data_IF_306887655229
#
_entry.id   IF_306887655229
#
_cell.length_a   1.000
_cell.length_b   1.000
_cell.length_c   1.000
_cell.angle_alpha   90.00
_cell.angle_beta   90.00
_cell.angle_gamma   90.00
#
_symmetry.space_group_name_H-M   'P 1'
#
loop_
_entity.id
_entity.type
_entity.pdbx_description
1 polymer ?
#
# COMPACT_ATOMS: atom_id res chain seq x y z
N UNK A 1 -28.87 10.48 31.40
CA UNK A 1 -28.07 9.40 30.92
C UNK A 1 -28.48 9.40 29.57
N UNK A 2 -27.28 9.62 28.51
CA UNK A 2 -27.66 9.39 27.32
C UNK A 2 -27.28 8.41 26.50
N UNK A 3 -27.81 7.60 25.26
CA UNK A 3 -27.36 6.57 24.68
C UNK A 3 -26.68 7.26 23.85
N UNK A 4 -25.53 7.02 23.81
CA UNK A 4 -24.78 7.64 22.20
C UNK A 4 -24.91 6.26 21.92
N UNK A 5 -25.73 5.81 20.56
CA UNK A 5 -25.93 5.03 19.36
C UNK A 5 -24.69 5.42 18.46
N UNK A 6 -23.40 4.40 18.70
CA UNK A 6 -22.93 4.32 17.41
C UNK A 6 -23.00 4.36 15.94
N UNK A 7 -23.06 5.00 15.62
CA UNK A 7 -23.19 5.06 13.94
C UNK A 7 -22.13 4.88 13.31
N UNK A 8 -22.20 3.31 12.95
CA UNK A 8 -21.02 3.05 11.77
C UNK A 8 -21.63 3.16 10.32
N UNK A 9 -21.18 4.62 9.68
CA UNK A 9 -21.24 4.65 8.33
C UNK A 9 -21.88 3.59 7.46
N UNK A 10 -20.74 2.55 7.67
CA UNK A 10 -20.59 0.96 6.69
C UNK A 10 -20.44 -0.32 7.56
N UNK A 11 -21.69 -0.68 8.24
CA UNK A 11 -21.77 -1.96 8.47
C UNK A 11 -21.50 -3.22 7.79
N UNK A 12 -19.91 -3.64 7.61
CA UNK A 12 -19.80 -5.16 6.73
C UNK A 12 -20.23 -6.00 8.01
N UNK A 13 -20.64 -6.97 7.38
CA UNK A 13 -21.05 -8.57 7.90
C UNK A 13 -19.76 -8.96 8.66
N UNK A 14 -19.62 -9.68 9.80
CA UNK A 14 -18.72 -10.23 9.92
C UNK A 14 -18.80 -11.97 9.62
N UNK A 15 -17.76 -11.76 8.50
CA UNK A 15 -17.06 -13.44 7.81
C UNK A 15 -16.66 -14.26 9.13
N UNK A 16 -17.09 -15.45 9.87
CA UNK A 16 -16.61 -15.97 10.67
C UNK A 16 -15.13 -17.02 10.27
N UNK A 17 -14.22 -16.74 11.07
CA UNK A 17 -12.84 -17.37 10.27
C UNK A 17 -12.67 -18.80 10.02
N UNK A 18 -11.74 -18.41 8.69
CA UNK A 18 -10.81 -19.67 8.34
C UNK A 18 -8.82 -19.50 8.37
N UNK A 19 -8.71 -19.90 8.95
CA UNK A 19 -7.44 -19.93 9.05
C UNK A 19 -6.69 -19.09 9.08
N UNK A 20 -6.41 -17.81 8.81
CA UNK A 20 -5.73 -16.86 8.32
C UNK A 20 -5.20 -15.72 9.73
N UNK A 21 -3.88 -15.19 10.21
CA UNK A 21 -3.75 -14.49 10.64
C UNK A 21 -4.69 -13.02 10.43
N UNK A 22 -5.20 -12.54 11.41
CA UNK A 22 -5.14 -10.98 11.66
C UNK A 22 -4.19 -10.18 11.74
N UNK A 23 -3.75 -8.89 10.10
CA UNK A 23 -2.32 -8.35 9.94
C UNK A 23 -2.54 -7.17 10.72
N UNK A 24 -2.21 -6.19 11.18
CA UNK A 24 -2.70 -4.75 10.72
C UNK A 24 -0.71 -4.14 10.11
N UNK A 25 -0.74 -3.42 9.29
CA UNK A 25 0.58 -3.03 8.69
C UNK A 25 0.13 -1.86 9.20
N UNK A 26 1.13 -0.56 9.30
CA UNK A 26 0.69 0.71 10.16
C UNK A 26 1.94 1.59 9.86
N UNK A 27 1.65 2.65 9.36
CA UNK A 27 2.66 3.84 9.74
C UNK A 27 2.42 4.15 11.22
N UNK A 28 3.90 4.43 11.33
CA UNK A 28 4.38 4.57 12.95
C UNK A 28 4.90 6.30 13.43
N UNK A 29 4.37 7.17 14.15
CA UNK A 29 4.88 8.36 14.49
C UNK A 29 4.75 8.86 15.84
N UNK A 30 3.44 8.27 16.20
CA UNK A 30 2.83 8.73 17.67
C UNK A 30 1.80 7.14 17.96
N UNK A 31 2.07 6.94 18.92
CA UNK A 31 1.15 5.60 19.15
C UNK A 31 -0.29 5.11 19.39
N UNK A 32 -0.94 6.16 19.31
CA UNK A 32 -2.45 6.75 19.61
C UNK A 32 -3.09 5.89 18.55
N UNK A 33 -3.12 6.23 17.67
CA UNK A 33 -3.44 5.69 15.94
C UNK A 33 -3.65 4.47 15.85
N UNK A 34 -2.27 4.16 16.53
CA UNK A 34 -1.76 2.65 16.24
C UNK A 34 -2.82 1.72 17.20
N UNK A 35 -2.35 2.00 18.45
CA UNK A 35 -3.36 1.28 19.56
C UNK A 35 -4.30 1.19 19.47
N UNK A 36 -5.38 2.30 18.54
CA UNK A 36 -7.03 2.39 18.61
C UNK A 36 -7.31 1.65 17.62
N UNK A 37 -6.33 1.37 16.27
CA UNK A 37 -6.47 1.17 15.27
C UNK A 37 -6.37 -0.72 15.55
N UNK A 38 -5.42 -1.25 16.49
CA UNK A 38 -5.15 -2.77 17.18
C UNK A 38 -6.37 -2.97 17.65
N UNK A 39 -6.80 -1.84 18.62
CA UNK A 39 -8.10 -2.33 19.72
C UNK A 39 -9.32 -2.87 18.99
N UNK A 40 -9.25 -2.20 17.94
CA UNK A 40 -10.32 -2.65 16.85
C UNK A 40 -10.61 -3.36 15.76
N UNK A 41 -9.23 -3.77 15.16
CA UNK A 41 -8.77 -4.55 14.34
C UNK A 41 -8.90 -5.77 14.74
N UNK A 42 -8.35 -5.32 16.25
CA UNK A 42 -7.99 -7.13 16.42
C UNK A 42 -6.84 -7.64 15.55
N UNK A 43 -5.49 -7.02 15.58
CA UNK A 43 -4.46 -7.90 14.78
C UNK A 43 -3.88 -9.04 15.69
N UNK A 44 -3.68 -9.91 14.97
CA UNK A 44 -2.49 -11.19 15.51
C UNK A 44 -1.17 -10.76 15.29
N UNK A 45 -0.66 -9.99 14.20
CA UNK A 45 0.18 -9.64 14.29
C UNK A 45 0.39 -8.02 13.77
N UNK A 46 1.35 -6.92 13.96
CA UNK A 46 1.41 -6.01 13.90
C UNK A 46 2.74 -4.94 13.29
N UNK A 47 2.38 -4.74 11.99
CA UNK A 47 3.98 -4.27 11.36
C UNK A 47 4.31 -2.78 11.02
N UNK A 48 4.76 -2.23 11.72
CA UNK A 48 5.21 -0.84 12.07
C UNK A 48 6.10 -0.35 10.85
N UNK A 49 6.05 0.44 10.16
CA UNK A 49 6.60 1.04 9.28
C UNK A 49 7.25 2.75 10.35
N UNK A 50 8.72 2.35 10.25
CA UNK A 50 9.32 3.43 10.88
C UNK A 50 10.38 3.96 9.50
N UNK A 51 11.43 5.09 10.33
CA UNK A 51 12.05 5.81 9.14
C UNK A 51 13.29 4.54 9.28
N UNK A 52 14.62 5.25 8.38
CA UNK A 52 15.63 4.75 8.24
C UNK A 52 16.28 5.15 9.08
N UNK A 53 16.11 6.25 9.89
CA UNK A 53 16.34 6.98 11.11
C UNK A 53 15.54 7.58 11.94
N UNK A 54 15.13 6.56 12.70
CA UNK A 54 14.21 7.34 13.84
C UNK A 54 14.57 8.05 14.50
N UNK A 55 13.88 9.55 14.64
CA UNK A 55 14.06 10.23 15.94
C UNK A 55 13.49 9.57 16.95
N UNK A 56 13.92 9.92 18.33
CA UNK A 56 13.46 9.85 19.62
C UNK A 56 12.05 9.79 19.92
N UNK A 57 11.31 10.30 19.24
CA UNK A 57 9.65 10.37 19.06
C UNK A 57 9.16 9.64 18.95
N UNK A 58 9.73 9.05 17.59
CA UNK A 58 9.30 7.33 17.44
C UNK A 58 9.70 6.22 17.95
N UNK A 59 11.32 5.89 18.23
CA UNK A 59 11.92 5.32 19.41
C UNK A 59 11.08 5.20 20.63
N UNK A 60 10.11 6.34 20.72
CA UNK A 60 9.31 6.35 22.24
C UNK A 60 8.40 5.91 21.78
N UNK A 61 7.51 6.49 20.85
CA UNK A 61 6.27 5.55 20.53
C UNK A 61 6.16 4.20 20.16
N UNK A 62 7.64 3.69 19.27
CA UNK A 62 7.75 2.13 19.34
C UNK A 62 7.91 1.51 20.41
N UNK A 63 8.45 1.76 21.18
CA UNK A 63 8.14 1.68 22.47
C UNK A 63 7.32 1.37 23.15
N UNK A 64 6.10 2.57 23.55
CA UNK A 64 5.08 2.46 24.15
C UNK A 64 4.20 1.47 23.45
N UNK A 65 4.22 1.11 22.09
CA UNK A 65 3.58 0.00 21.05
C UNK A 65 4.09 -1.76 22.02
N UNK A 66 5.47 -1.50 22.14
CA UNK A 66 5.77 -2.93 22.41
C UNK A 66 5.27 -3.16 23.81
N UNK A 67 5.73 -2.11 24.38
CA UNK A 67 5.15 -2.49 25.92
C UNK A 67 4.06 -2.83 26.54
N UNK A 68 2.99 -1.96 25.33
CA UNK A 68 1.66 -2.38 25.41
C UNK A 68 1.02 -3.60 24.91
N UNK A 69 1.62 -4.20 24.04
CA UNK A 69 0.46 -5.18 22.83
C UNK A 69 1.72 -5.85 22.72
N UNK A 70 3.15 -6.09 22.92
CA UNK A 70 4.23 -6.93 22.15
C UNK A 70 4.19 -8.16 23.03
N UNK A 71 3.55 -7.77 24.22
CA UNK A 71 3.10 -9.82 24.92
C UNK A 71 2.16 -10.24 24.38
N UNK A 72 0.93 -9.76 23.68
CA UNK A 72 -0.18 -10.44 23.30
C UNK A 72 0.01 -10.57 21.68
N UNK A 73 0.75 -9.84 20.95
CA UNK A 73 1.06 -9.72 19.42
C UNK A 73 1.96 -9.83 18.72
N UNK A 74 2.51 -10.21 17.60
CA UNK A 74 3.74 -10.16 17.32
C UNK A 74 4.00 -9.18 16.70
N UNK A 75 4.59 -8.08 17.29
CA UNK A 75 4.52 -6.34 16.79
C UNK A 75 6.48 -6.89 15.60
N UNK A 76 6.51 -6.02 14.81
CA UNK A 76 7.71 -5.80 14.09
C UNK A 76 7.96 -4.93 13.54
N UNK A 77 8.92 -3.85 13.76
CA UNK A 77 9.08 -2.68 12.83
C UNK A 77 10.06 -3.41 11.78
N UNK A 78 9.47 -2.05 10.66
CA UNK A 78 10.55 -2.32 9.49
C UNK A 78 10.67 -0.72 8.95
N UNK A 79 11.90 -0.70 8.62
CA UNK A 79 12.78 1.00 8.23
C UNK A 79 11.72 0.71 6.77
N UNK A 80 11.60 2.28 6.39
CA UNK A 80 11.72 2.72 4.96
C UNK A 80 11.81 3.98 4.98
N UNK A 81 12.27 4.10 3.98
CA UNK A 81 12.51 5.47 3.20
C UNK A 81 11.35 6.62 3.68
N UNK A 82 11.35 7.67 3.75
CA UNK A 82 10.61 9.08 4.45
C UNK A 82 10.04 9.66 3.04
N UNK A 83 10.53 10.21 2.16
CA UNK A 83 10.39 11.09 0.84
C UNK A 83 10.24 9.84 -0.46
N UNK A 84 10.94 9.19 -0.63
CA UNK A 84 10.45 8.13 -1.80
C UNK A 84 9.56 7.44 -1.79
N UNK A 85 9.00 7.67 -3.03
CA UNK A 85 7.23 7.13 -2.93
C UNK A 85 7.44 6.03 -3.18
N UNK A 86 8.62 5.26 -4.39
CA UNK A 86 8.19 4.73 -5.05
C UNK A 86 8.88 3.60 -4.19
N UNK A 87 9.89 4.01 -3.51
CA UNK A 87 10.34 2.96 -2.48
C UNK A 87 9.96 2.55 -1.58
N UNK A 88 8.81 3.43 -0.83
CA UNK A 88 8.23 3.49 0.22
C UNK A 88 7.18 2.10 -0.37
N UNK A 89 7.13 2.61 -1.77
CA UNK A 89 5.43 1.74 -2.00
C UNK A 89 5.99 0.50 -2.41
N UNK A 90 7.49 0.19 -2.78
CA UNK A 90 7.61 -1.39 -3.11
C UNK A 90 8.00 -1.70 -1.91
N UNK A 91 8.63 -1.36 -0.30
CA UNK A 91 8.95 -2.25 0.85
C UNK A 91 7.25 -2.15 1.49
N UNK A 92 5.78 -1.45 1.01
CA UNK A 92 5.22 -2.19 1.30
C UNK A 92 4.12 -3.31 1.02
N UNK A 93 4.58 -3.26 -0.64
CA UNK A 93 3.96 -4.25 -1.52
C UNK A 93 4.62 -5.51 -1.10
N UNK A 94 5.94 -5.45 -0.54
CA UNK A 94 7.40 -6.89 -0.51
C UNK A 94 6.53 -7.14 1.02
N UNK A 95 6.16 -6.14 1.80
CA UNK A 95 5.45 -6.33 3.54
C UNK A 95 4.30 -7.39 2.52
N UNK A 96 3.56 -7.04 2.29
CA UNK A 96 2.05 -7.34 1.66
C UNK A 96 2.61 -8.73 1.07
N UNK A 97 3.44 -8.96 0.92
CA UNK A 97 3.44 -10.07 -0.34
C UNK A 97 4.30 -11.34 0.30
N UNK A 98 4.54 -10.36 1.47
CA UNK A 98 5.69 -12.12 2.66
C UNK A 98 4.93 -12.37 3.25
N UNK A 99 3.00 -11.64 3.32
CA UNK A 99 2.20 -12.67 4.11
C UNK A 99 1.37 -13.73 3.48
N UNK A 100 1.04 -14.64 4.23
CA UNK A 100 0.67 -16.14 3.95
C UNK A 100 -0.79 -15.87 2.99
N UNK A 101 -0.93 -16.64 2.04
CA UNK A 101 -2.07 -15.97 1.69
C UNK A 101 -3.78 -16.11 2.02
N UNK A 102 -3.61 -16.68 2.75
CA UNK A 102 -4.89 -16.67 3.78
C UNK A 102 -5.12 -15.90 4.87
N UNK A 103 -3.96 -14.89 4.95
CA UNK A 103 -3.78 -13.78 6.35
C UNK A 103 -4.90 -12.56 5.56
N UNK A 104 -5.20 -12.21 7.04
CA UNK A 104 -6.23 -11.06 6.72
C UNK A 104 -5.66 -9.53 7.42
N UNK A 105 -5.00 -9.38 5.56
CA UNK A 105 -4.14 -8.11 5.98
C UNK A 105 -5.08 -6.91 6.09
N UNK A 106 -4.80 -5.72 7.03
CA UNK A 106 -5.63 -4.25 7.46
C UNK A 106 -4.74 -3.72 7.23
N UNK A 107 -4.87 -2.39 6.22
CA UNK A 107 -3.87 -1.17 6.86
C UNK A 107 -4.45 0.17 7.20
N UNK A 108 -3.07 0.75 8.24
CA UNK A 108 -3.80 2.08 8.67
C UNK A 108 -2.58 3.33 8.33
N UNK A 109 -2.98 4.00 8.09
CA UNK A 109 -2.27 5.23 7.15
C UNK A 109 -2.02 6.72 8.11
N UNK A 110 -2.84 6.45 9.60
CA UNK A 110 -2.97 7.71 10.21
C UNK A 110 -1.80 8.27 10.47
N UNK A 111 -0.56 7.98 11.16
CA UNK A 111 0.67 8.25 12.03
C UNK A 111 1.88 8.10 10.24
N UNK A 112 2.48 9.35 11.16
CA UNK A 112 3.39 9.45 10.28
C UNK A 112 3.36 10.40 8.87
N UNK A 113 4.79 10.57 8.25
CA UNK A 113 4.86 11.33 7.25
C UNK A 113 3.85 10.87 5.95
N UNK A 114 3.02 12.30 5.76
CA UNK A 114 1.99 11.73 4.48
C UNK A 114 2.76 11.11 3.12
N UNK A 115 4.01 11.18 2.75
CA UNK A 115 4.26 10.28 2.22
C UNK A 115 4.79 8.89 2.09
N UNK A 116 4.57 8.44 3.76
CA UNK A 116 4.75 7.59 3.64
C UNK A 116 3.54 6.60 4.40
N UNK A 117 2.66 7.22 4.57
CA UNK A 117 1.18 7.08 4.45
C UNK A 117 0.30 7.07 2.88
N UNK A 118 0.86 7.74 2.51
CA UNK A 118 0.27 7.66 0.83
C UNK A 118 1.19 6.39 -0.13
N UNK A 119 2.69 6.04 0.02
CA UNK A 119 2.94 5.25 0.03
C UNK A 119 2.49 3.59 0.21
N UNK A 120 2.12 3.24 1.50
CA UNK A 120 1.35 2.41 1.88
C UNK A 120 -0.02 2.00 1.53
N UNK A 121 -0.84 3.32 1.62
CA UNK A 121 -2.13 3.72 0.39
C UNK A 121 -1.48 2.82 -1.10
N UNK A 122 -1.20 3.25 -1.15
CA UNK A 122 -0.60 3.11 -2.68
C UNK A 122 -0.43 1.47 -3.16
N UNK A 123 0.24 0.79 -1.86
CA UNK A 123 0.69 -0.48 -1.92
C UNK A 123 -0.24 -1.24 -1.57
N UNK A 124 -1.62 -1.11 -1.13
CA UNK A 124 -2.92 -1.41 -1.01
C UNK A 124 -3.45 -1.54 -2.03
N UNK A 125 -3.48 -0.40 -3.02
CA UNK A 125 -4.30 -0.79 -4.41
C UNK A 125 -3.49 -1.52 -5.37
N UNK A 126 -2.35 -1.61 -5.46
CA UNK A 126 -1.09 -2.04 -5.68
C UNK A 126 -1.54 -3.63 -5.50
N UNK A 127 -2.01 -4.26 -4.23
CA UNK A 127 -2.06 -5.57 -3.98
C UNK A 127 -4.09 -5.46 -3.58
N UNK A 128 -4.82 -4.73 -3.78
CA UNK A 128 -6.16 -4.84 -3.23
C UNK A 128 -6.54 -5.94 -2.98
N UNK A 129 -6.33 -6.92 -4.05
CA UNK A 129 -7.21 -8.48 -3.49
C UNK A 129 -6.72 -8.93 -1.86
N UNK A 130 -5.36 -8.77 -1.54
CA UNK A 130 -4.66 -8.86 -0.85
C UNK A 130 -5.30 -8.03 0.52
N UNK A 131 -5.46 -7.22 0.48
CA UNK A 131 -5.89 -5.81 1.58
C UNK A 131 -7.46 -5.64 2.10
N UNK A 132 -7.61 -6.48 3.10
CA UNK A 132 -8.98 -6.45 2.95
C UNK A 132 -9.70 -4.75 3.60
N UNK A 133 -8.73 -4.09 4.08
CA UNK A 133 -9.46 -2.87 5.08
C UNK A 133 -8.27 -2.00 4.67
N UNK A 134 -8.60 -0.48 4.33
CA UNK A 134 -7.74 0.93 4.97
C UNK A 134 -8.30 1.72 5.63
N UNK A 135 -7.76 1.73 7.14
CA UNK A 135 -8.22 2.57 8.19
C UNK A 135 -7.42 3.70 8.21
N UNK A 136 -8.20 4.91 8.24
CA UNK A 136 -7.90 6.13 9.12
C UNK A 136 -8.30 6.46 10.28
N UNK A 137 -7.51 7.31 10.86
CA UNK A 137 -7.87 8.13 12.34
C UNK A 137 -7.71 9.01 12.24
N UNK A 138 -9.05 9.90 12.32
CA UNK A 138 -9.39 11.41 12.23
C UNK A 138 -8.68 11.45 13.63
N UNK A 139 -8.10 12.92 13.74
CA UNK A 139 -7.28 13.51 14.55
C UNK A 139 -8.41 14.11 15.99
N UNK A 140 -9.25 14.77 14.85
CA UNK A 140 -10.46 15.56 15.68
C UNK A 140 -11.43 14.60 16.42
N UNK A 141 -11.54 12.98 15.82
CA UNK A 141 -12.68 12.67 16.66
C UNK A 141 -11.69 10.95 17.08
N UNK A 142 -10.81 11.08 18.00
CA UNK A 142 -10.24 9.59 18.84
C UNK A 142 -11.08 8.49 18.61
N UNK A 143 -12.27 8.77 18.60
CA UNK A 143 -13.30 7.35 18.53
C UNK A 143 -14.13 7.47 17.50
N UNK A 144 -13.24 7.71 16.28
CA UNK A 144 -13.77 7.08 14.75
C UNK A 144 -13.12 6.48 14.21
N UNK A 145 -12.89 5.65 12.87
CA UNK A 145 -12.28 5.39 11.88
C UNK A 145 -13.20 5.52 10.92
N UNK A 146 -12.28 5.83 9.63
CA UNK A 146 -13.04 6.27 8.40
C UNK A 146 -12.29 5.28 7.44
N UNK A 147 -13.34 4.36 6.84
CA UNK A 147 -12.13 3.32 5.97
C UNK A 147 -12.50 3.63 4.81
N UNK A 148 -10.87 3.46 4.00
CA UNK A 148 -10.91 4.44 2.92
C UNK A 148 -11.11 3.23 1.97
N UNK A 149 -12.14 3.68 0.37
CA UNK A 149 -12.27 3.23 -0.95
C UNK A 149 -10.73 2.19 -0.79
N UNK A 150 -11.37 0.75 -1.33
CA UNK A 150 -9.98 -0.21 -2.03
C UNK A 150 -9.87 0.36 -3.39
N UNK A 151 -9.13 0.97 -3.65
CA UNK A 151 -8.90 1.56 -5.28
C UNK A 151 -8.14 -0.13 -5.93
N UNK A 152 -8.15 -0.30 -7.50
CA UNK A 152 -6.75 -0.83 -8.26
C UNK A 152 -6.94 -0.26 -9.18
N UNK A 153 -5.47 -0.47 -9.95
CA UNK A 153 -4.89 -0.27 -11.43
C UNK A 153 -6.17 -0.65 -12.29
N UNK A 154 -6.69 -1.47 -12.61
CA UNK A 154 -7.26 -2.44 -13.45
C UNK A 154 -6.46 -2.32 -14.66
N UNK A 155 -4.70 -2.57 -14.52
CA UNK A 155 -4.21 -2.81 -16.02
C UNK A 155 -4.47 -4.41 -16.67
N UNK A 156 -5.01 -4.43 -17.78
CA UNK A 156 -4.53 -5.66 -18.43
C UNK A 156 -3.63 -5.95 -18.97
N UNK A 157 -3.37 -7.07 -19.18
CA UNK A 157 -2.66 -8.19 -19.38
C UNK A 157 -1.49 -7.58 -20.69
N UNK A 158 -1.93 -7.00 -21.63
CA UNK A 158 -1.27 -6.49 -22.72
C UNK A 158 -0.29 -5.08 -22.22
N UNK A 159 -1.31 -4.30 -21.11
CA UNK A 159 -0.61 -3.03 -20.39
C UNK A 159 0.92 -3.27 -19.28
N UNK A 160 0.24 -3.98 -18.66
CA UNK A 160 1.21 -4.92 -17.60
C UNK A 160 2.47 -5.04 -18.33
N UNK A 161 2.75 -5.99 -19.62
CA UNK A 161 3.47 -6.46 -20.11
C UNK A 161 4.44 -4.92 -20.96
N UNK A 162 3.83 -4.14 -21.47
CA UNK A 162 4.14 -3.23 -21.70
C UNK A 162 5.12 -2.66 -20.46
N UNK A 163 3.99 -2.12 -19.69
CA UNK A 163 5.12 -1.53 -18.27
C UNK A 163 6.56 -1.89 -17.93
N UNK A 164 6.50 -3.20 -17.84
CA UNK A 164 7.44 -4.26 -17.59
C UNK A 164 8.38 -4.09 -18.78
N UNK A 165 8.27 -4.33 -20.19
CA UNK A 165 9.30 -3.68 -20.72
C UNK A 165 9.85 -2.42 -20.82
N UNK A 166 9.14 -1.65 -20.64
CA UNK A 166 9.67 0.15 -20.39
C UNK A 166 10.57 -0.10 -19.26
N UNK A 167 10.33 -0.92 -18.15
CA UNK A 167 11.10 -0.88 -17.01
C UNK A 167 12.16 -1.49 -17.09
N UNK A 168 12.38 -2.48 -18.26
CA UNK A 168 13.50 -3.49 -18.27
C UNK A 168 14.81 -2.69 -19.47
N UNK A 169 15.90 -2.52 -18.48
CA UNK A 169 16.84 -1.89 -19.16
C UNK A 169 17.19 -2.12 -20.79
N UNK A 170 17.35 -3.40 -20.85
CA UNK A 170 17.64 -4.34 -22.06
C UNK A 170 16.63 -4.02 -23.25
N UNK A 171 15.71 -3.28 -23.20
CA UNK A 171 14.86 -2.80 -23.89
C UNK A 171 14.50 -1.08 -24.15
N UNK A 172 15.51 -0.54 -23.72
CA UNK A 172 15.43 0.89 -23.44
C UNK A 172 16.25 1.51 -24.80
N UNK A 173 16.65 0.69 -25.72
CA UNK A 173 16.87 0.89 -27.14
C UNK A 173 16.39 0.73 -28.15
N UNK A 174 15.06 -0.34 -27.60
CA UNK A 174 14.59 -0.95 -28.67
C UNK A 174 13.35 0.21 -29.87
N UNK A 175 13.21 0.14 -30.97
CA UNK A 175 12.08 0.61 -32.07
C UNK A 175 11.07 0.44 -31.18
N UNK A 176 9.65 0.89 -30.98
CA UNK A 176 8.50 0.86 -31.10
C UNK A 176 8.38 -0.71 -31.63
N UNK A 177 8.88 -0.80 -32.85
CA UNK A 177 8.73 -2.25 -34.12
C UNK A 177 9.50 -3.30 -33.07
N UNK A 178 10.26 -2.98 -32.60
CA UNK A 178 11.09 -4.17 -31.71
C UNK A 178 10.40 -4.49 -30.82
N UNK A 179 10.16 -3.74 -29.84
CA UNK A 179 9.10 -4.07 -28.37
C UNK A 179 8.08 -4.32 -29.06
N UNK A 180 7.12 -3.90 -30.01
CA UNK A 180 6.06 -5.25 -30.89
C UNK A 180 6.64 -6.37 -30.53
N UNK A 181 7.23 -7.04 -31.61
CA UNK A 181 7.42 -8.12 -31.85
C UNK A 181 8.24 -8.78 -30.17
N UNK A 182 9.07 -7.81 -29.62
CA UNK A 182 10.09 -8.56 -28.29
C UNK A 182 8.41 -8.31 -26.87
N UNK A 183 7.32 -8.13 -27.27
CA UNK A 183 6.55 -8.26 -26.10
C UNK A 183 4.98 -8.89 -26.49
N UNK A 184 5.62 -9.80 -27.52
CA UNK A 184 3.78 -10.01 -28.60
C UNK A 184 2.84 -9.53 -28.89
N UNK A 185 2.80 -8.62 -29.06
CA UNK A 185 2.13 -7.78 -30.08
C UNK A 185 1.97 -7.18 -31.16
N UNK A 186 0.61 -6.35 -31.21
CA UNK A 186 0.37 -5.43 -33.00
C UNK A 186 0.55 -4.60 -32.35
N UNK A 187 1.88 -3.71 -33.42
CA UNK A 187 2.03 -2.67 -33.46
C UNK A 187 0.67 -1.47 -33.03
N UNK A 188 -0.36 -1.76 -33.31
CA UNK A 188 -1.53 -1.28 -33.71
C UNK A 188 -2.14 -0.96 -31.57
N UNK A 189 -1.74 -2.51 -31.31
CA UNK A 189 -2.38 -2.44 -30.07
C UNK A 189 -1.27 -1.69 -29.17
N UNK A 190 0.32 -2.33 -29.35
CA UNK A 190 1.13 -1.40 -28.97
C UNK A 190 1.09 -0.01 -28.55
N UNK A 191 0.80 1.18 -29.83
CA UNK A 191 0.59 2.73 -30.06
C UNK A 191 -0.82 2.37 -29.22
N UNK A 192 -1.47 1.90 -29.15
CA UNK A 192 -3.29 2.18 -28.22
C UNK A 192 -2.73 2.48 -26.52
N UNK A 193 -1.98 1.06 -26.13
CA UNK A 193 -1.24 0.76 -24.91
C UNK A 193 0.09 2.32 -24.22
N UNK A 194 0.51 2.52 -25.39
CA UNK A 194 1.10 3.80 -24.93
C UNK A 194 0.40 4.93 -24.77
N UNK A 195 -0.89 5.24 -25.76
CA UNK A 195 -1.99 6.63 -25.66
C UNK A 195 -2.57 6.27 -24.44
N UNK A 196 -3.07 4.98 -23.75
CA UNK A 196 -3.94 4.90 -22.39
C UNK A 196 -2.82 4.96 -21.53
N UNK A 197 -2.25 4.58 -21.38
CA UNK A 197 -1.06 4.41 -20.29
C UNK A 197 -0.58 5.78 -19.77
N UNK A 198 -0.03 6.97 -21.26
CA UNK A 198 0.14 7.54 -21.08
C UNK A 198 -0.58 8.64 -20.45
N UNK A 199 -2.20 8.81 -21.06
CA UNK A 199 -3.29 9.57 -20.52
C UNK A 199 -3.69 9.10 -19.07
N UNK A 200 -2.82 8.14 -18.65
CA UNK A 200 -3.11 7.93 -17.04
C UNK A 200 -2.04 7.99 -16.20
N UNK A 201 -1.04 8.59 -16.42
CA UNK A 201 0.23 8.97 -16.47
C UNK A 201 1.33 8.28 -16.04
N UNK A 202 0.97 7.21 -16.20
CA UNK A 202 1.69 5.91 -16.39
C UNK A 202 3.48 5.18 -16.90
N UNK A 203 2.90 6.22 -18.07
CA UNK A 203 4.37 6.36 -19.32
C UNK A 203 4.58 7.81 -19.07
N UNK A 204 5.30 8.28 -19.74
CA UNK A 204 6.01 9.81 -20.32
C UNK A 204 6.67 9.12 -21.48
N UNK A 205 6.43 10.04 -22.54
CA UNK A 205 6.88 9.88 -24.20
C UNK A 205 7.83 11.38 -24.34
N UNK A 206 8.20 12.11 -23.33
CA UNK A 206 8.55 13.74 -23.70
C UNK A 206 10.22 13.39 -24.01
N UNK A 207 10.84 12.59 -23.48
CA UNK A 207 12.18 11.91 -23.65
C UNK A 207 13.10 10.87 -23.91
N UNK A 208 11.38 10.36 -24.77
CA UNK A 208 11.30 9.06 -24.93
C UNK A 208 10.61 8.18 -24.31
N UNK A 209 10.33 6.49 -24.09
CA UNK A 209 9.02 6.04 -23.58
C UNK A 209 10.26 5.72 -21.96
N UNK A 210 9.70 5.78 -21.01
CA UNK A 210 9.84 5.64 -20.11
C UNK A 210 8.61 5.43 -18.82
N UNK A 211 8.60 5.09 -17.63
CA UNK A 211 7.90 4.91 -16.72
C UNK A 211 8.18 5.97 -16.24
N UNK A 212 7.13 7.23 -15.26
CA UNK A 212 6.86 7.68 -14.17
C UNK A 212 6.82 7.27 -13.06
N UNK A 213 6.69 7.85 -11.64
CA UNK A 213 6.68 7.18 -10.65
C UNK A 213 4.99 6.33 -10.61
N UNK A 214 3.74 7.03 -11.45
CA UNK A 214 2.39 6.17 -10.69
C UNK A 214 2.34 5.14 -11.86
N UNK A 215 3.41 4.95 -12.99
CA UNK A 215 4.01 4.28 -13.93
C UNK A 215 4.76 2.48 -13.37
N UNK A 216 5.68 3.14 -12.38
CA UNK A 216 6.40 2.40 -11.40
C UNK A 216 5.37 1.72 -10.14
N UNK A 217 4.83 2.26 -9.72
CA UNK A 217 4.16 2.06 -8.63
C UNK A 217 2.81 0.82 -8.91
N UNK A 218 2.22 1.15 -10.15
CA UNK A 218 1.09 0.50 -10.95
C UNK A 218 1.71 -0.80 -11.05
N UNK A 219 2.46 -0.59 -11.73
CA UNK A 219 3.40 -2.19 -12.18
C UNK A 219 3.96 -3.02 -11.07
N UNK A 220 4.21 -2.36 -9.68
CA UNK A 220 4.50 -3.29 -8.78
C UNK A 220 2.88 -4.55 -8.38
#
# INVERSE_FOLDING_TARGET
MANHVEMFINKEKSNINMGGKKVLIATLYSPEPVLLASNRLGPDRLVLLIDKEPNKEQEKALKVINDSLGRIIDVKAVKTDVYDIVEVTRKCVEIIDLQPKDDWISINITSGRKTKAIGLLFAAYARHDRVRKIAYNPEENKNSVVYLPKLSFKLTESQKKLLEAVANPKYAKLSLVELAEKIDTSRAMLYRNIDELRDMDLISTEDGLKLTDAGKIARL
#
